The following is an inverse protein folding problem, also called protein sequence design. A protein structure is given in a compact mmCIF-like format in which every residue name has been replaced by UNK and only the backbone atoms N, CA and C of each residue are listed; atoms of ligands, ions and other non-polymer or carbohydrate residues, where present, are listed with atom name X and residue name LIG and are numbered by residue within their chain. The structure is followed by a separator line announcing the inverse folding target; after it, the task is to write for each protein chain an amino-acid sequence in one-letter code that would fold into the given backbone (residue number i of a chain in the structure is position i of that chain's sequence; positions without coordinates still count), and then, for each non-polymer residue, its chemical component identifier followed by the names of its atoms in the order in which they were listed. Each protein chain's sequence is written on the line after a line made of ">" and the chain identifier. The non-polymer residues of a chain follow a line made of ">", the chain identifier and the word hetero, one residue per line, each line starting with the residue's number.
data_IF_532386948296
#
_entry.id   IF_532386948296
#
_cell.length_a   1.000
_cell.length_b   1.000
_cell.length_c   1.000
_cell.angle_alpha   90.00
_cell.angle_beta   90.00
_cell.angle_gamma   90.00
#
_symmetry.space_group_name_H-M   'P 1'
#
loop_
_entity.id
_entity.type
_entity.pdbx_description
1 polymer ?
#
# COMPACT_ATOMS: atom_id res chain seq x y z
N UNK A 1 -3.07 -18.37 -5.94
CA UNK A 1 -3.29 -16.91 -6.69
C UNK A 1 -3.83 -16.41 -6.20
N UNK A 2 -2.76 -15.02 -5.94
CA UNK A 2 -3.26 -13.63 -5.26
C UNK A 2 -4.37 -13.03 -6.26
N UNK A 3 -5.30 -12.31 -6.17
CA UNK A 3 -6.50 -11.78 -6.90
C UNK A 3 -6.34 -10.40 -6.42
N UNK A 4 -5.84 -9.80 -7.45
CA UNK A 4 -5.82 -8.12 -6.90
C UNK A 4 -5.75 -7.10 -8.71
N UNK A 5 -6.07 -6.13 -8.50
CA UNK A 5 -6.74 -5.42 -10.02
C UNK A 5 -6.80 -3.97 -9.03
N UNK A 6 -6.76 -2.88 -10.35
CA UNK A 6 -6.18 -1.64 -10.11
C UNK A 6 -7.04 -0.88 -9.78
N UNK A 7 -7.71 -0.61 -8.83
CA UNK A 7 -8.48 0.68 -8.05
C UNK A 7 -9.47 0.08 -7.30
N UNK A 8 -9.06 -1.09 -6.74
CA UNK A 8 -9.71 -2.29 -5.85
C UNK A 8 -10.17 -1.35 -4.43
N UNK A 9 -11.36 -1.36 -4.53
CA UNK A 9 -11.12 -0.78 -2.56
C UNK A 9 -10.85 0.79 -2.68
N UNK A 10 -10.76 1.23 -3.92
CA UNK A 10 -10.34 2.97 -3.82
C UNK A 10 -11.08 3.40 -2.45
N UNK A 11 -11.90 4.23 -2.48
CA UNK A 11 -12.55 4.62 -0.88
C UNK A 11 -11.97 4.66 0.09
N UNK A 12 -11.71 3.42 0.88
CA UNK A 12 -10.90 3.08 1.70
C UNK A 12 -9.11 3.54 1.84
N UNK A 13 -8.49 3.28 0.33
CA UNK A 13 -7.54 3.91 0.54
C UNK A 13 -7.31 5.71 0.24
N UNK A 14 -8.00 5.81 -0.19
CA UNK A 14 -8.12 7.52 -0.37
C UNK A 14 -8.67 8.18 0.82
N UNK A 15 -9.51 7.44 1.60
CA UNK A 15 -9.64 7.71 3.14
C UNK A 15 -8.03 7.63 3.80
N UNK A 16 -7.67 6.33 3.79
CA UNK A 16 -6.49 6.25 4.42
C UNK A 16 -5.17 7.73 4.43
N UNK A 17 -5.27 7.72 2.84
CA UNK A 17 -4.36 9.03 2.13
C UNK A 17 -4.66 10.43 2.93
N UNK A 18 -6.02 10.34 2.31
CA UNK A 18 -6.35 11.79 3.18
C UNK A 18 -6.45 12.33 4.62
N UNK A 19 -6.59 11.53 5.82
CA UNK A 19 -6.17 11.13 7.12
C UNK A 19 -4.21 11.22 6.92
N UNK A 20 -3.72 10.86 6.09
CA UNK A 20 -2.16 10.59 6.45
C UNK A 20 -1.22 11.91 5.83
N UNK A 21 -1.73 12.07 5.13
CA UNK A 21 -1.16 13.60 4.40
C UNK A 21 -1.39 14.68 5.05
N UNK A 22 -2.37 15.40 5.93
CA UNK A 22 -2.01 16.43 6.97
C UNK A 22 -0.69 16.14 8.08
N UNK A 23 -0.73 14.50 8.02
CA UNK A 23 -0.26 14.14 9.53
C UNK A 23 1.55 14.66 8.85
N UNK A 24 1.85 13.90 7.06
CA UNK A 24 2.77 13.50 6.77
C UNK A 24 3.34 15.47 6.44
N UNK A 25 2.75 16.06 6.51
CA UNK A 25 3.00 17.68 5.96
C UNK A 25 4.21 18.09 6.69
N UNK A 26 4.93 19.03 5.73
CA UNK A 26 6.77 19.09 6.17
C UNK A 26 7.52 17.88 6.71
N UNK A 27 7.15 16.60 6.34
CA UNK A 27 8.03 15.86 6.74
C UNK A 27 9.09 15.94 5.42
N UNK A 28 10.46 15.68 5.92
CA UNK A 28 11.31 15.43 4.81
C UNK A 28 11.59 13.86 4.12
N UNK A 29 10.75 13.28 4.68
CA UNK A 29 10.79 11.61 4.14
C UNK A 29 9.20 11.06 4.31
N UNK A 30 8.53 10.84 3.94
CA UNK A 30 7.62 10.30 3.76
C UNK A 30 7.70 8.41 3.52
N UNK A 31 7.12 7.54 4.23
CA UNK A 31 7.26 6.14 3.88
C UNK A 31 5.97 5.57 4.38
N UNK A 32 5.59 5.06 3.29
CA UNK A 32 3.93 4.18 2.95
C UNK A 32 5.20 2.45 2.64
N UNK A 33 4.20 2.04 3.60
CA UNK A 33 4.54 0.39 3.34
C UNK A 33 3.09 -0.24 3.04
N UNK A 34 3.13 -1.00 1.75
CA UNK A 34 2.36 -1.82 1.06
C UNK A 34 2.40 -3.13 1.20
N UNK A 35 1.80 -4.06 2.35
CA UNK A 35 2.06 -5.07 2.78
C UNK A 35 1.25 -6.35 2.32
N UNK A 36 1.97 -7.42 1.42
CA UNK A 36 1.43 -8.10 0.58
C UNK A 36 0.58 -7.58 -0.91
N UNK A 37 1.66 -6.91 -1.39
CA UNK A 37 1.42 -6.19 -2.71
C UNK A 37 0.95 -6.97 -3.98
N UNK A 38 0.79 -8.43 -3.74
CA UNK A 38 0.97 -8.95 -4.95
C UNK A 38 1.57 -8.26 -6.15
N UNK A 39 1.43 -8.57 -7.31
CA UNK A 39 2.04 -8.03 -8.96
C UNK A 39 1.81 -6.71 -8.46
N UNK A 40 1.36 -5.58 -7.42
CA UNK A 40 1.56 -4.26 -7.38
C UNK A 40 0.67 -3.40 -8.03
N UNK A 41 -0.73 -4.43 -8.42
CA UNK A 41 -2.17 -3.51 -8.03
C UNK A 41 -2.68 -2.23 -7.39
N UNK A 42 -2.28 -2.65 -6.08
CA UNK A 42 -2.58 -1.65 -5.18
C UNK A 42 -1.51 -1.15 -4.52
N UNK A 43 -0.69 -1.08 -5.03
CA UNK A 43 0.86 -0.02 -4.75
C UNK A 43 0.77 1.11 -5.87
N UNK A 44 0.45 0.92 -7.07
CA UNK A 44 0.47 1.39 -8.21
C UNK A 44 -0.77 2.28 -8.02
N UNK A 45 -1.82 1.67 -7.38
CA UNK A 45 -3.67 2.81 -7.33
C UNK A 45 -3.15 3.56 -5.84
N UNK A 46 -2.40 2.97 -4.96
CA UNK A 46 -1.88 3.74 -3.95
C UNK A 46 -0.97 5.27 -4.38
N UNK A 47 -0.11 4.48 -4.67
CA UNK A 47 0.85 6.06 -6.01
C UNK A 47 -0.10 7.11 -6.64
N UNK A 48 -0.59 6.54 -7.13
CA UNK A 48 -1.82 7.31 -7.96
C UNK A 48 -2.57 8.32 -7.22
N UNK A 49 -3.26 7.57 -6.13
CA UNK A 49 -3.96 8.93 -5.03
C UNK A 49 -3.21 9.44 -4.78
N UNK A 50 -1.80 9.22 -4.12
CA UNK A 50 -0.87 10.04 -3.41
C UNK A 50 -0.68 11.00 -5.04
N UNK A 51 -0.22 10.56 -6.10
CA UNK A 51 0.28 12.06 -6.66
C UNK A 51 -0.79 12.95 -6.88
N UNK A 52 -2.04 12.60 -7.09
CA UNK A 52 -3.16 13.10 -7.01
C UNK A 52 -3.73 14.19 -5.91
N UNK A 53 -2.95 13.61 -4.98
CA UNK A 53 -3.29 14.56 -3.65
C UNK A 53 -2.20 15.44 -2.81
N UNK A 54 -1.24 14.83 -3.06
CA UNK A 54 0.37 15.38 -2.32
C UNK A 54 -0.07 16.30 -3.45
N UNK A 55 1.26 17.76 -2.99
CA UNK A 55 1.90 18.19 -3.51
C UNK A 55 3.46 17.89 -4.02
N UNK A 56 3.63 18.41 -4.63
CA UNK A 56 5.03 17.98 -5.90
C UNK A 56 6.31 17.99 -4.63
N UNK A 57 6.54 18.82 -3.85
CA UNK A 57 7.64 18.63 -2.62
C UNK A 57 7.24 16.94 -1.46
N UNK A 58 5.63 16.69 -1.12
CA UNK A 58 5.54 15.74 -0.56
C UNK A 58 5.72 14.54 -1.35
N UNK A 59 5.42 14.73 -2.58
CA UNK A 59 5.32 13.38 -3.87
C UNK A 59 7.05 13.10 -4.01
N UNK A 60 7.65 14.05 -4.17
CA UNK A 60 9.22 13.88 -4.09
C UNK A 60 9.83 13.12 -3.06
N UNK A 61 9.32 13.29 -1.68
CA UNK A 61 10.08 12.74 -0.48
C UNK A 61 9.23 11.30 -0.22
N UNK A 62 8.82 11.08 -1.13
CA UNK A 62 7.65 9.90 -0.79
C UNK A 62 8.76 8.59 -1.18
N UNK A 63 8.13 7.67 -0.63
CA UNK A 63 8.93 6.01 -0.78
C UNK A 63 7.71 5.32 -0.46
N UNK A 64 7.14 4.28 -1.28
CA UNK A 64 6.48 2.91 -0.82
C UNK A 64 7.52 2.03 -0.90
N UNK A 65 7.51 1.27 0.00
CA UNK A 65 7.46 -0.48 -0.17
C UNK A 65 6.68 -0.70 -0.01
N UNK A 66 6.69 -1.69 -1.39
CA UNK A 66 6.13 -2.91 -1.37
C UNK A 66 6.33 -3.86 -1.37
N UNK A 67 6.12 -4.63 -0.16
CA UNK A 67 6.06 -6.40 0.03
C UNK A 67 5.32 -7.63 0.11
N UNK A 68 5.48 -8.67 -0.47
CA UNK A 68 5.24 -10.16 -0.36
C UNK A 68 5.93 -10.93 -0.15
N UNK A 69 5.93 -11.66 0.37
CA UNK A 69 6.22 -13.40 0.51
C UNK A 69 6.88 -14.21 -0.79
N UNK A 70 5.72 -14.05 -1.59
CA UNK A 70 6.40 -14.20 -3.13
C UNK A 70 7.32 -15.19 -3.23
N UNK A 71 6.88 -16.77 -3.04
CA UNK A 71 7.72 -17.79 -2.72
C UNK A 71 8.07 -18.19 -4.19
N UNK A 72 7.58 -17.49 -5.15
CA UNK A 72 7.55 -18.10 -6.76
C UNK A 72 8.73 -16.87 -7.16
N UNK A 73 9.02 -16.09 -7.32
CA UNK A 73 9.91 -14.78 -7.82
C UNK A 73 9.22 -14.02 -8.82
N UNK A 74 8.28 -14.37 -8.77
CA UNK A 74 7.71 -13.26 -10.05
C UNK A 74 6.77 -11.94 -9.73
N UNK A 75 6.61 -11.82 -8.44
CA UNK A 75 5.94 -10.32 -8.22
C UNK A 75 6.72 -9.27 -7.72
N UNK A 76 8.45 -9.63 -7.38
CA UNK A 76 9.42 -8.56 -7.82
C UNK A 76 9.60 -8.20 -8.96
N UNK A 77 9.87 -8.49 -10.60
CA UNK A 77 9.65 -8.75 -11.37
C UNK A 77 8.51 -7.86 -11.94
N UNK A 78 7.72 -7.85 -11.60
CA UNK A 78 6.59 -7.25 -12.01
C UNK A 78 6.13 -6.06 -11.59
N UNK A 79 6.44 -5.89 -10.05
CA UNK A 79 6.28 -4.66 -9.87
C UNK A 79 7.50 -3.82 -9.85
N UNK A 80 8.77 -4.04 -10.31
CA UNK A 80 9.79 -3.14 -10.94
C UNK A 80 9.56 -3.00 -12.40
N UNK A 81 9.05 -3.28 -12.96
CA UNK A 81 9.01 -3.28 -14.44
C UNK A 81 7.59 -2.11 -14.45
N UNK A 82 6.51 -2.51 -14.00
CA UNK A 82 5.93 -2.07 -13.92
C UNK A 82 4.54 -2.58 -15.25
N UNK A 83 5.16 -3.26 -15.69
CA UNK A 83 4.45 -3.41 -17.17
C UNK A 83 3.10 -4.60 -17.13
N UNK A 84 1.63 -3.97 -17.40
CA UNK A 84 0.84 -4.42 -17.20
C UNK A 84 0.04 -4.48 -18.70
N UNK A 85 -0.68 -5.79 -18.97
CA UNK A 85 -1.91 -5.97 -20.04
C UNK A 85 -2.91 -4.81 -20.08
N UNK A 86 -3.36 -4.27 -21.11
CA UNK A 86 -4.27 -3.46 -20.95
C UNK A 86 -5.80 -3.95 -20.61
N UNK A 87 -6.12 -5.11 -20.71
CA UNK A 87 -7.28 -6.02 -20.24
C UNK A 87 -7.24 -5.68 -18.41
N UNK A 88 -5.76 -4.98 -17.89
CA UNK A 88 -6.18 -5.51 -16.34
C UNK A 88 -6.30 -3.81 -15.90
N UNK A 89 -6.01 -2.94 -17.52
CA UNK A 89 -6.24 -1.35 -17.02
C UNK A 89 -7.51 -0.97 -17.33
N UNK A 90 -8.56 -1.44 -18.09
CA UNK A 90 -9.41 -1.38 -18.79
C UNK A 90 -10.75 -0.73 -17.44
N UNK A 91 -10.45 -0.93 -16.59
CA UNK A 91 -11.64 -0.67 -15.43
C UNK A 91 -11.23 0.99 -14.60
N UNK A 92 -9.74 1.54 -14.74
CA UNK A 92 -9.61 2.53 -14.71
C UNK A 92 -10.46 3.17 -14.75
N UNK A 93 -10.36 4.49 -14.04
CA UNK A 93 -10.68 5.83 -15.40
C UNK A 93 -10.02 5.90 -15.86
N UNK A 94 -10.30 6.64 -17.65
CA UNK A 94 -9.36 6.95 -18.17
C UNK A 94 -8.38 8.38 -17.78
N UNK A 95 -8.69 8.91 -16.71
CA UNK A 95 -8.08 10.42 -16.76
C UNK A 95 -6.73 9.53 -16.17
N UNK A 96 -6.84 9.00 -15.17
CA UNK A 96 -5.39 7.97 -14.59
C UNK A 96 -4.36 7.19 -15.69
N UNK A 97 -5.45 6.43 -16.36
CA UNK A 97 -5.10 5.85 -17.36
C UNK A 97 -3.95 6.64 -18.32
N UNK A 98 -4.30 7.54 -19.28
CA UNK A 98 -3.85 8.28 -19.99
C UNK A 98 -3.09 9.29 -19.29
N UNK A 99 -2.40 9.71 -17.65
CA UNK A 99 -1.78 10.40 -16.98
C UNK A 99 -0.38 9.88 -16.43
N UNK A 100 -1.08 8.18 -16.32
CA UNK A 100 -0.13 7.59 -15.42
C UNK A 100 0.53 6.42 -15.77
N UNK A 101 0.70 5.96 -17.06
CA UNK A 101 0.75 4.79 -17.98
C UNK A 101 0.85 5.10 -19.39
N UNK A 102 2.38 4.99 -20.01
CA UNK A 102 2.69 4.76 -21.00
C UNK A 102 2.79 3.53 -22.04
N UNK A 103 2.53 3.60 -23.31
CA UNK A 103 2.91 2.27 -24.37
C UNK A 103 3.91 1.63 -23.58
N UNK A 104 4.43 0.56 -23.64
CA UNK A 104 5.50 -0.49 -23.27
C UNK A 104 6.25 -1.11 -24.38
N UNK A 105 7.32 -1.51 -24.71
CA UNK A 105 7.97 -2.31 -25.92
C UNK A 105 7.06 -3.41 -26.39
N UNK A 106 5.93 -3.82 -25.39
CA UNK A 106 5.45 -5.28 -25.91
C UNK A 106 4.07 -4.47 -26.29
N UNK A 107 3.72 -5.07 -27.71
CA UNK A 107 2.25 -4.46 -28.14
C UNK A 107 1.03 -5.25 -27.30
N UNK A 108 -0.09 -4.31 -26.62
CA UNK A 108 -0.36 -4.27 -25.80
C UNK A 108 -0.67 -3.78 -24.17
N UNK A 109 0.85 -3.76 -23.95
CA UNK A 109 1.50 -4.14 -22.40
C UNK A 109 1.49 -1.99 -22.62
N UNK A 110 1.25 -1.56 -21.05
CA UNK A 110 1.37 -0.40 -20.89
C UNK A 110 2.43 -0.33 -19.74
N UNK A 111 3.40 0.51 -19.54
CA UNK A 111 4.32 0.67 -18.29
C UNK A 111 3.72 2.19 -17.63
N UNK A 112 3.60 1.67 -15.97
CA UNK A 112 3.60 2.91 -15.53
C UNK A 112 4.31 4.01 -15.40
N UNK A 113 4.16 5.02 -15.46
CA UNK A 113 5.26 6.23 -15.93
C UNK A 113 6.17 6.34 -14.71
N UNK A 114 7.55 6.71 -14.80
CA UNK A 114 8.74 7.03 -13.87
C UNK A 114 8.31 7.92 -12.71
N UNK A 115 7.75 8.49 -13.02
CA UNK A 115 7.23 9.70 -11.59
C UNK A 115 7.06 8.49 -10.16
N UNK A 116 5.83 7.83 -10.96
CA UNK A 116 5.70 7.31 -9.74
C UNK A 116 6.16 6.01 -9.68
N UNK A 117 6.73 5.25 -10.69
CA UNK A 117 7.61 4.08 -10.47
C UNK A 117 8.71 4.58 -9.49
N UNK A 118 9.53 5.30 -9.88
CA UNK A 118 10.88 5.82 -9.16
C UNK A 118 10.75 5.99 -7.48
N UNK A 119 9.17 5.85 -7.12
CA UNK A 119 8.80 6.43 -5.69
C UNK A 119 8.71 4.29 -5.15
N UNK A 120 8.23 3.50 -5.41
CA UNK A 120 8.09 2.24 -5.42
C UNK A 120 9.29 1.44 -5.08
N UNK A 121 9.37 0.78 -4.10
CA UNK A 121 10.90 -0.12 -4.20
C UNK A 121 10.21 -1.64 -3.48
N UNK A 122 9.70 -2.53 -4.43
CA UNK A 122 9.70 -3.89 -4.33
C UNK A 122 11.07 -4.44 -3.18
N UNK A 123 10.32 -5.26 -1.87
CA UNK A 123 11.29 -6.03 -1.23
C UNK A 123 10.36 -7.16 -0.52
N UNK A 124 11.16 -8.41 -0.58
CA UNK A 124 10.89 -9.29 -0.36
C UNK A 124 10.55 -9.79 1.37
N UNK A 125 9.43 -9.96 1.72
CA UNK A 125 9.19 -10.11 3.11
C UNK A 125 8.21 -11.04 3.58
N UNK A 126 8.10 -11.56 4.63
CA UNK A 126 7.01 -12.47 5.22
C UNK A 126 6.50 -11.56 6.13
N UNK A 127 4.98 -11.55 6.55
CA UNK A 127 4.93 -11.18 7.38
C UNK A 127 4.89 -11.79 8.83
N UNK A 128 4.92 -13.21 8.58
CA UNK A 128 5.24 -14.11 9.71
C UNK A 128 6.35 -14.73 10.11
N UNK A 129 7.46 -13.72 9.56
CA UNK A 129 8.70 -13.24 10.00
C UNK A 129 8.43 -12.29 11.55
N UNK A 130 7.43 -11.65 11.78
CA UNK A 130 7.44 -10.74 12.51
C UNK A 130 8.00 -9.81 13.17
N UNK A 131 9.25 -9.51 12.10
CA UNK A 131 10.44 -8.09 12.02
C UNK A 131 10.03 -7.20 10.92
N UNK A 132 9.68 -5.76 11.29
CA UNK A 132 9.35 -4.87 10.21
C UNK A 132 10.29 -4.80 9.45
N UNK A 133 10.33 -4.26 7.96
CA UNK A 133 10.87 -4.06 6.99
C UNK A 133 11.87 -2.58 7.43
N UNK A 134 11.28 -1.78 8.19
CA UNK A 134 11.47 -0.78 8.61
C UNK A 134 10.58 -0.05 10.21
N UNK A 135 10.79 1.27 10.24
CA UNK A 135 10.54 2.06 11.03
C UNK A 135 10.49 3.27 10.59
N UNK A 136 9.51 4.19 11.40
CA UNK A 136 8.34 5.35 11.09
C UNK A 136 7.79 5.84 9.63
N UNK A 137 6.96 4.70 9.20
CA UNK A 137 5.85 4.57 7.88
C UNK A 137 4.75 5.44 8.66
N UNK A 138 4.49 6.38 7.90
CA UNK A 138 3.46 7.23 8.16
C UNK A 138 1.97 6.81 7.46
N UNK A 139 2.45 5.51 6.85
CA UNK A 139 0.83 4.62 6.53
C UNK A 139 1.55 3.18 6.24
N UNK A 140 1.17 2.19 7.06
CA UNK A 140 0.63 0.81 6.82
C UNK A 140 -0.44 0.33 6.18
N UNK A 141 -0.24 0.12 4.89
CA UNK A 141 -1.64 -0.66 4.18
C UNK A 141 -1.67 -2.04 4.25
N UNK A 142 -2.07 -3.17 4.68
CA UNK A 142 -2.28 -4.28 4.46
C UNK A 142 -3.66 -4.98 4.29
N UNK A 143 -3.82 -5.21 2.81
CA UNK A 143 -5.42 -5.97 2.40
C UNK A 143 -5.20 -6.99 1.73
N UNK A 144 -6.31 -7.81 2.28
CA UNK A 144 -6.05 -9.09 1.37
C UNK A 144 -5.53 -10.37 1.86
N UNK A 145 -4.73 -10.10 2.77
CA UNK A 145 -3.42 -10.92 3.20
C UNK A 145 -3.78 -11.45 4.59
N UNK A 146 -4.44 -10.68 5.18
CA UNK A 146 -4.63 -11.37 6.73
C UNK A 146 -5.48 -12.20 7.08
N UNK A 147 -6.61 -12.29 6.09
CA UNK A 147 -7.46 -13.29 6.23
C UNK A 147 -6.66 -15.18 5.91
N UNK A 148 -5.79 -14.60 5.70
CA UNK A 148 -4.72 -16.31 5.55
C UNK A 148 -4.54 -16.70 6.81
N UNK A 149 -4.23 -15.52 7.80
CA UNK A 149 -3.69 -15.94 8.83
C UNK A 149 -4.59 -16.30 10.13
N UNK A 150 -4.29 -16.96 10.74
CA UNK A 150 -4.56 -17.71 12.21
C UNK A 150 -5.14 -16.07 13.10
N UNK A 151 -5.97 -16.00 14.29
CA UNK A 151 -5.81 -14.92 15.06
C UNK A 151 -5.22 -14.65 15.16
N UNK A 152 -4.15 -15.66 16.33
CA UNK A 152 -2.94 -15.28 17.06
C UNK A 152 -1.79 -14.99 15.94
N UNK A 153 -1.54 -15.25 14.72
CA UNK A 153 -0.52 -14.40 13.90
C UNK A 153 -1.23 -13.43 13.63
N UNK A 154 -2.60 -13.14 13.17
CA UNK A 154 -2.97 -11.41 13.08
C UNK A 154 -2.51 -10.54 14.34
N UNK A 155 -2.92 -11.28 15.40
CA UNK A 155 -2.12 -9.75 16.93
C UNK A 155 -0.45 -9.82 16.47
N UNK A 156 -0.10 -10.69 16.52
CA UNK A 156 1.52 -10.98 16.22
C UNK A 156 1.61 -9.72 14.83
N UNK A 157 0.96 -9.90 13.91
CA UNK A 157 1.44 -8.78 12.68
C UNK A 157 0.84 -7.18 13.17
N UNK A 158 -0.39 -7.70 13.57
CA UNK A 158 -0.84 -6.10 14.01
C UNK A 158 0.22 -5.36 15.25
N UNK A 159 0.97 -6.06 16.13
CA UNK A 159 2.18 -5.49 16.34
C UNK A 159 3.40 -4.81 15.87
N UNK A 160 3.55 -5.66 15.07
CA UNK A 160 4.76 -5.69 14.07
C UNK A 160 4.31 -4.33 13.30
N UNK A 161 2.95 -4.20 12.69
CA UNK A 161 2.81 -2.94 12.14
C UNK A 161 2.76 -1.71 12.57
N UNK A 162 2.12 -1.89 14.64
CA UNK A 162 2.30 -0.79 14.96
C UNK A 162 4.46 -0.55 15.61
N UNK A 163 4.99 -1.30 15.89
CA UNK A 163 6.24 -1.24 15.72
C UNK A 163 7.08 -0.41 15.05
N UNK A 164 6.17 -0.56 13.38
CA UNK A 164 6.77 0.13 12.38
C UNK A 164 6.49 1.32 12.26
N UNK A 165 5.06 1.63 12.31
CA UNK A 165 4.17 3.13 12.42
C UNK A 165 5.48 3.72 13.39
N UNK A 166 5.30 5.04 12.10
CA UNK A 166 5.62 6.54 12.88
C UNK A 166 4.69 6.49 14.86
N UNK A 167 4.78 8.20 15.94
CA UNK A 167 4.00 7.98 16.31
C UNK A 167 2.70 8.65 15.79
N UNK A 168 1.73 8.38 16.05
CA UNK A 168 0.48 9.38 15.31
C UNK A 168 0.39 8.90 14.02
N UNK A 169 1.09 8.05 13.39
CA UNK A 169 0.76 7.33 12.31
C UNK A 169 -0.69 6.58 11.85
N UNK A 170 -0.71 5.90 10.34
CA UNK A 170 -1.77 5.24 10.23
C UNK A 170 -1.94 3.73 9.35
N UNK A 171 -2.83 2.67 9.80
CA UNK A 171 -2.89 1.52 9.07
C UNK A 171 -4.38 1.36 8.65
N UNK A 172 -4.26 0.91 7.50
CA UNK A 172 -5.35 0.28 7.24
C UNK A 172 -5.29 -0.96 6.94
N UNK A 173 -6.56 -1.61 7.09
CA UNK A 173 -6.67 -3.02 6.49
C UNK A 173 -7.70 -3.34 5.85
N UNK A 174 -7.88 -5.18 5.16
CA UNK A 174 -9.17 -5.42 4.81
C UNK A 174 -10.67 -5.09 5.69
N UNK A 175 -11.79 -4.30 4.89
CA UNK A 175 -12.66 -4.20 5.44
C UNK A 175 -13.37 -5.05 6.33
N UNK A 176 -13.38 -6.53 5.74
CA UNK A 176 -13.99 -7.52 6.96
C UNK A 176 -12.85 -8.36 8.14
N UNK A 177 -11.63 -7.46 8.21
CA UNK A 177 -11.19 -8.16 8.91
C UNK A 177 -10.99 -7.16 10.27
N UNK A 178 -11.47 -7.59 11.07
CA UNK A 178 -11.74 -6.55 12.62
C UNK A 178 -10.27 -6.75 13.34
N UNK A 179 -9.70 -5.89 13.91
CA UNK A 179 -8.64 -5.28 14.69
C UNK A 179 -8.62 -6.31 15.98
N UNK A 180 -7.99 -7.21 16.63
CA UNK A 180 -7.88 -8.09 17.86
C UNK A 180 -8.07 -7.35 18.91
N UNK A 181 -8.88 -7.66 19.68
CA UNK A 181 -9.55 -6.92 20.96
C UNK A 181 -7.78 -6.76 22.15
N UNK A 182 -6.82 -7.77 21.88
CA UNK A 182 -5.35 -7.57 22.35
C UNK A 182 -4.70 -6.46 21.97
N UNK A 183 -4.35 -5.76 20.75
CA UNK A 183 -4.27 -5.20 20.04
C UNK A 183 -5.00 -3.48 20.15
N UNK A 184 -5.90 -3.62 20.39
CA UNK A 184 -7.20 -2.45 20.22
C UNK A 184 -6.46 -1.40 21.01
N UNK A 185 -6.20 -1.61 22.33
CA UNK A 185 -5.38 -0.47 23.26
C UNK A 185 -3.99 0.20 22.36
N UNK A 186 -3.46 -0.38 21.55
CA UNK A 186 -2.34 0.69 20.54
C UNK A 186 -2.92 1.21 19.38
N UNK A 187 -4.43 1.47 19.12
CA UNK A 187 -4.87 1.94 18.04
C UNK A 187 -6.13 2.31 18.49
N UNK A 188 -6.64 4.31 17.90
CA UNK A 188 -7.39 4.80 17.88
C UNK A 188 -8.09 4.53 16.69
N UNK A 189 -9.19 3.89 16.07
CA UNK A 189 -10.18 4.06 15.14
C UNK A 189 -10.62 4.91 14.51
N UNK A 190 -10.73 5.37 13.24
CA UNK A 190 -10.34 6.79 12.79
C UNK A 190 -12.23 6.98 12.41
N UNK A 191 -12.60 6.08 11.84
CA UNK A 191 -14.00 6.04 11.50
C UNK A 191 -14.35 4.79 11.97
N UNK A 192 -15.62 4.78 12.60
CA UNK A 192 -16.68 3.45 12.73
C UNK A 192 -16.50 2.40 11.93
N UNK A 193 -16.80 2.90 10.39
CA UNK A 193 -17.65 2.06 9.50
C UNK A 193 -15.87 1.99 8.68
N UNK A 194 -15.00 2.49 8.82
CA UNK A 194 -13.75 1.77 8.32
C UNK A 194 -12.62 1.23 9.15
N UNK A 195 -11.69 0.54 8.44
CA UNK A 195 -10.64 -0.02 8.89
C UNK A 195 -9.59 0.43 9.32
N UNK A 196 -9.76 1.91 9.55
CA UNK A 196 -8.51 2.82 9.48
C UNK A 196 -8.33 2.99 10.64
N UNK A 197 -6.96 3.04 11.09
CA UNK A 197 -6.19 2.95 12.98
C UNK A 197 -5.53 3.96 12.90
N UNK A 198 -5.06 4.85 13.12
CA UNK A 198 -4.47 5.51 14.28
C UNK A 198 -3.63 5.13 15.01
N UNK A 199 -2.01 4.87 14.85
CA UNK A 199 -1.39 4.53 16.12
C UNK A 199 -1.52 5.79 17.08
N UNK A 200 -1.35 5.22 18.60
CA UNK A 200 -1.35 5.45 20.16
C UNK A 200 -0.25 5.99 20.29
#
# INVERSE_FOLDING_TARGET
>A
MAFTFFMRDQPPLERAVDEMIPYASGRSRIKVWDAGCAQGQETYTLAIILAERMNRFGFKNLRIDATDHDSANHFGDVVTRAVYPYDELRRMPAEYFEKYFEPAEEQGMFRVVEELRGRVQFRYHDLLSLEPIGVEYCLVVCKNVLLHFSYEQRIEVFKMFHKALAPGAFLINENTQKLPKEVAHLFTQVAPDAQLFKKI
#
